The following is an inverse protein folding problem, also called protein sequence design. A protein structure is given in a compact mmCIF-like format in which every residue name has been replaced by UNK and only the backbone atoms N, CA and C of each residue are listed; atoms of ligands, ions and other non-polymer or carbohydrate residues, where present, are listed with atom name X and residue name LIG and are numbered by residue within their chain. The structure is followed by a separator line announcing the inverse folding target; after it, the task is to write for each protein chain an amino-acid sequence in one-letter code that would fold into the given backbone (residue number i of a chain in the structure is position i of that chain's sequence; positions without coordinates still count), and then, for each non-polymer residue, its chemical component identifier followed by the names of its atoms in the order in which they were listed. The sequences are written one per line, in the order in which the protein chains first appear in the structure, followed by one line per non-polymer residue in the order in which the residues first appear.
data_IF_684044641658
#
_entry.id   IF_684044641658
#
_cell.length_a   1.000
_cell.length_b   1.000
_cell.length_c   1.000
_cell.angle_alpha   90.00
_cell.angle_beta   90.00
_cell.angle_gamma   90.00
#
_symmetry.space_group_name_H-M   'P 1'
#
loop_
_entity.id
_entity.type
_entity.pdbx_description
1 polymer ?
#
# COMPACT_ATOMS: atom_id res chain seq x y z
N UNK A 1 -10.45 -4.08 -0.69
CA UNK A 1 -9.27 -4.31 -0.84
C UNK A 1 -8.09 -4.19 -0.61
N UNK A 2 -7.16 -5.28 -0.43
CA UNK A 2 -5.97 -5.14 0.35
C UNK A 2 -4.93 -5.23 -0.57
N UNK A 3 -4.03 -3.85 -1.01
CA UNK A 3 -2.70 -3.65 -2.26
C UNK A 3 -1.81 -2.82 -1.65
N UNK A 4 -0.82 -2.89 -2.08
CA UNK A 4 0.10 -1.70 -2.31
C UNK A 4 -0.01 -0.69 -2.97
N UNK A 5 0.61 0.37 -3.11
CA UNK A 5 0.58 1.07 -4.17
C UNK A 5 1.60 1.07 -4.84
N UNK A 6 2.66 0.23 -4.59
CA UNK A 6 4.14 0.12 -5.31
C UNK A 6 3.73 -1.58 -5.44
N UNK A 7 2.63 -1.65 -6.47
CA UNK A 7 2.94 -3.45 -6.66
C UNK A 7 3.95 -3.71 -7.32
N UNK A 8 4.37 -4.75 -6.89
CA UNK A 8 5.90 -5.64 -7.49
C UNK A 8 5.64 -6.17 -8.71
N UNK A 9 4.66 -6.66 -8.77
CA UNK A 9 4.01 -7.57 -10.05
C UNK A 9 3.68 -6.64 -11.10
N UNK A 10 3.20 -5.24 -10.75
CA UNK A 10 2.83 -4.72 -12.23
C UNK A 10 4.28 -3.53 -12.54
N UNK A 11 5.01 -3.65 -11.40
CA UNK A 11 6.05 -2.61 -11.37
C UNK A 11 7.18 -3.42 -12.54
N UNK A 12 7.75 -4.75 -12.07
CA UNK A 12 8.26 -5.40 -12.97
C UNK A 12 7.71 -5.38 -13.91
N UNK A 13 6.64 -6.30 -14.19
CA UNK A 13 5.86 -6.94 -15.71
C UNK A 13 4.95 -6.14 -16.67
N UNK A 14 4.22 -5.19 -16.35
CA UNK A 14 3.70 -3.88 -16.73
C UNK A 14 4.64 -3.39 -17.44
N UNK A 15 4.64 -2.78 -16.41
CA UNK A 15 5.96 -1.25 -16.64
C UNK A 15 7.18 -1.48 -17.12
N UNK A 16 7.82 -2.60 -16.78
CA UNK A 16 8.96 -3.20 -16.54
C UNK A 16 9.79 -2.38 -16.29
N UNK A 17 9.79 -1.84 -15.26
CA UNK A 17 10.58 -0.72 -14.48
C UNK A 17 11.44 -1.42 -13.26
N UNK A 18 12.36 -0.70 -13.17
CA UNK A 18 13.08 -1.49 -12.10
C UNK A 18 12.98 -0.27 -11.36
N UNK A 19 13.69 0.24 -10.01
CA UNK A 19 14.21 0.77 -9.17
C UNK A 19 15.69 1.28 -8.82
N UNK A 20 16.44 0.49 -9.67
CA UNK A 20 18.22 0.80 -9.17
C UNK A 20 18.70 2.11 -9.58
N UNK A 21 18.08 3.12 -10.09
CA UNK A 21 18.56 4.47 -10.75
C UNK A 21 17.46 5.35 -10.50
N UNK A 22 17.67 6.98 -10.73
CA UNK A 22 17.32 8.08 -10.07
C UNK A 22 15.58 8.20 -10.88
N UNK A 23 16.09 7.33 -12.44
CA UNK A 23 14.96 7.65 -13.17
C UNK A 23 14.06 7.09 -12.70
N UNK A 24 14.29 5.57 -12.32
CA UNK A 24 13.48 4.44 -12.17
C UNK A 24 12.51 4.56 -10.53
N UNK A 25 13.09 4.86 -9.99
CA UNK A 25 12.53 5.71 -8.72
C UNK A 25 11.89 7.06 -8.82
N UNK A 26 11.87 7.35 -9.97
CA UNK A 26 11.20 8.71 -9.99
C UNK A 26 9.75 7.87 -10.80
N UNK A 27 9.63 6.60 -11.68
CA UNK A 27 8.74 6.46 -11.97
C UNK A 27 7.85 5.37 -11.10
N UNK A 28 8.68 4.84 -10.36
CA UNK A 28 7.78 4.43 -9.16
C UNK A 28 6.83 5.29 -8.26
N UNK A 29 7.53 6.11 -8.02
CA UNK A 29 6.43 7.34 -6.82
C UNK A 29 5.34 7.61 -7.80
N UNK A 30 5.24 8.14 -9.56
CA UNK A 30 4.50 8.40 -10.16
C UNK A 30 3.65 7.37 -10.30
N UNK A 31 3.68 5.98 -10.27
CA UNK A 31 2.97 4.91 -10.62
C UNK A 31 2.32 4.95 -9.26
N UNK A 32 2.81 5.14 -7.67
CA UNK A 32 2.05 5.03 -6.82
C UNK A 32 0.70 6.43 -6.76
N UNK A 33 1.48 7.25 -7.48
CA UNK A 33 0.65 8.67 -7.31
C UNK A 33 -0.59 8.47 -8.05
N UNK A 34 -0.16 7.73 -9.68
CA UNK A 34 -1.78 7.41 -10.13
C UNK A 34 -2.46 6.47 -9.95
N UNK A 35 -1.91 5.36 -9.43
CA UNK A 35 -2.68 4.32 -8.10
C UNK A 35 -3.63 5.00 -7.60
N UNK A 36 -3.16 5.49 -6.56
CA UNK A 36 -3.81 6.71 -5.98
C UNK A 36 -5.03 7.63 -6.39
N UNK A 37 -4.42 7.74 -7.57
CA UNK A 37 -5.81 9.14 -8.29
C UNK A 37 -6.38 7.90 -8.95
N UNK A 38 -6.22 7.14 -9.47
CA UNK A 38 -7.58 6.13 -9.61
C UNK A 38 -8.07 5.33 -8.86
N UNK A 39 -7.83 4.89 -7.54
CA UNK A 39 -8.37 4.97 -6.46
C UNK A 39 -9.48 5.73 -5.55
N UNK A 40 -9.29 6.74 -6.12
CA UNK A 40 -9.70 7.77 -5.18
C UNK A 40 -11.18 8.15 -5.23
N UNK A 41 -12.28 8.08 -6.75
CA UNK A 41 -13.27 7.53 -7.04
C UNK A 41 -13.82 6.30 -5.69
N UNK A 42 -13.41 5.07 -5.57
CA UNK A 42 -13.72 4.32 -4.91
C UNK A 42 -13.60 4.65 -3.14
N UNK A 43 -13.17 5.31 -2.85
CA UNK A 43 -13.31 5.60 -1.07
C UNK A 43 -13.52 6.90 -1.01
N UNK A 44 -13.28 8.01 -1.69
CA UNK A 44 -13.62 9.51 -1.72
C UNK A 44 -15.20 9.82 -1.38
N UNK A 45 -16.06 8.84 -1.19
CA UNK A 45 -17.15 8.99 -1.14
C UNK A 45 -17.83 8.30 0.27
N UNK A 46 -18.36 9.68 1.21
CA UNK A 46 -18.53 9.18 2.78
C UNK A 46 -19.72 7.98 2.71
N UNK A 47 -20.38 7.92 1.92
CA UNK A 47 -21.65 6.73 1.91
C UNK A 47 -21.15 4.97 1.55
N UNK A 48 -19.81 4.96 1.15
CA UNK A 48 -18.67 3.81 0.36
C UNK A 48 -19.27 2.98 1.64
N UNK A 49 -19.70 1.95 0.89
CA UNK A 49 -19.11 0.31 1.91
C UNK A 49 -18.18 -0.15 1.82
N UNK A 50 -16.85 0.03 0.70
CA UNK A 50 -16.02 -0.17 0.51
C UNK A 50 -15.06 -0.17 1.41
N UNK A 51 -13.79 -1.01 1.64
CA UNK A 51 -13.17 -0.65 2.66
C UNK A 51 -11.43 -1.03 2.15
N UNK A 52 -10.79 -1.26 2.82
CA UNK A 52 -9.37 -1.19 2.18
C UNK A 52 -7.93 -0.54 3.32
N UNK A 53 -6.93 -1.35 2.55
CA UNK A 53 -5.85 -1.00 3.01
C UNK A 53 -4.65 -1.18 2.25
N UNK A 54 -4.36 -0.05 2.10
CA UNK A 54 -3.54 0.33 1.20
C UNK A 54 -1.78 0.89 1.34
N UNK A 55 -1.14 -0.15 1.77
CA UNK A 55 0.52 -0.19 1.59
C UNK A 55 1.87 0.58 1.37
N UNK A 56 2.63 1.35 1.65
CA UNK A 56 3.91 1.58 0.65
C UNK A 56 4.94 0.63 0.10
N UNK A 57 4.74 -0.56 0.73
CA UNK A 57 5.63 -1.91 0.43
C UNK A 57 5.71 -1.87 -1.21
N UNK A 58 7.12 -2.32 -1.33
CA UNK A 58 6.77 -2.63 -3.02
C UNK A 58 6.83 -4.29 -2.79
N UNK A 59 5.64 -4.70 -2.76
CA UNK A 59 5.37 -6.15 -2.92
C UNK A 59 4.16 -6.39 -3.67
N UNK A 60 3.92 -7.52 -4.07
CA UNK A 60 2.87 -8.46 -4.51
C UNK A 60 2.32 -9.68 -3.76
N UNK A 61 1.32 -8.94 -3.14
CA UNK A 61 0.79 -10.90 -2.38
C UNK A 61 1.26 -10.63 -0.69
N UNK A 62 1.56 -9.62 -0.18
CA UNK A 62 2.35 -9.50 1.31
C UNK A 62 1.71 -10.07 1.88
N UNK A 63 2.87 -10.39 3.34
CA UNK A 63 2.02 -11.21 4.24
C UNK A 63 1.20 -10.52 5.11
N UNK A 64 -0.45 -10.33 5.19
CA UNK A 64 -1.33 -9.39 5.70
C UNK A 64 -1.62 -9.36 7.19
N UNK A 65 -1.05 -10.60 6.99
CA UNK A 65 -0.81 -10.91 8.98
C UNK A 65 0.11 -9.87 9.95
N UNK A 66 1.17 -9.75 8.79
CA UNK A 66 1.99 -8.85 9.65
C UNK A 66 2.07 -7.23 9.58
N UNK A 67 1.43 -7.27 9.04
CA UNK A 67 1.29 -5.73 7.98
C UNK A 67 1.01 -4.95 9.54
N UNK A 68 1.47 -3.60 9.70
CA UNK A 68 0.40 -2.83 10.88
C UNK A 68 0.68 -1.45 10.27
N UNK A 69 -0.67 -1.06 10.08
CA UNK A 69 -1.14 0.49 9.66
C UNK A 69 -2.37 0.98 10.85
N UNK A 70 -1.55 2.31 11.64
CA UNK A 70 -2.76 3.10 11.76
C UNK A 70 -3.12 1.76 13.54
N UNK A 71 -1.49 1.25 13.97
CA UNK A 71 -1.74 0.64 14.92
C UNK A 71 -2.75 -0.88 14.77
N UNK A 72 -3.22 -1.34 13.62
CA UNK A 72 -3.94 -2.90 13.34
C UNK A 72 -2.80 -3.04 12.20
N UNK A 73 -3.16 -4.66 12.79
CA UNK A 73 -3.39 -4.99 11.07
C UNK A 73 -4.03 -5.20 10.03
N UNK A 74 -3.45 -6.00 9.17
CA UNK A 74 -4.36 -5.88 7.70
C UNK A 74 -5.92 -6.98 7.97
N UNK A 75 -5.57 -7.97 8.90
CA UNK A 75 -6.63 -8.61 9.20
C UNK A 75 -7.63 -7.79 10.45
N UNK A 76 -7.00 -7.30 11.21
CA UNK A 76 -7.80 -6.07 12.09
C UNK A 76 -8.56 -5.25 11.52
N UNK A 77 -8.20 -4.62 9.97
CA UNK A 77 -8.76 -3.60 9.73
C UNK A 77 -9.98 -4.07 8.59
N UNK A 78 -9.66 -5.68 7.95
CA UNK A 78 -10.90 -6.44 7.50
C UNK A 78 -11.46 -6.78 8.54
N UNK A 79 -11.51 -7.23 9.47
CA UNK A 79 -12.39 -7.69 11.20
C UNK A 79 -13.55 -6.53 11.18
N UNK A 80 -12.89 -5.63 11.07
CA UNK A 80 -13.72 -4.21 11.86
C UNK A 80 -14.30 -3.31 10.66
N UNK A 81 -14.20 -3.63 9.27
CA UNK A 81 -14.76 -3.49 7.83
C UNK A 81 -16.07 -4.66 8.13
N UNK A 82 -15.67 -5.77 7.77
CA UNK A 82 -16.50 -6.83 7.78
C UNK A 82 -17.70 -7.13 9.10
N UNK A 83 -17.96 -6.44 9.69
CA UNK A 83 -18.48 -6.24 11.58
C UNK A 83 -19.36 -5.44 11.49
N UNK A 84 -18.84 -3.79 10.74
CA UNK A 84 -19.41 -2.77 10.60
C UNK A 84 -19.41 -2.05 11.51
N UNK A 85 -18.00 -2.33 11.99
CA UNK A 85 -17.53 -1.21 12.92
C UNK A 85 -16.68 -0.28 12.91
N UNK A 86 -16.67 -0.78 11.10
CA UNK A 86 -15.65 0.52 11.03
C UNK A 86 -16.89 0.89 9.25
N UNK A 87 -17.12 2.21 8.39
CA UNK A 87 -17.86 2.49 7.51
C UNK A 87 -17.35 3.51 6.81
N UNK A 88 -17.54 3.63 5.05
CA UNK A 88 -17.12 5.36 4.78
C UNK A 88 -15.47 4.94 4.87
N UNK A 89 -15.13 6.36 4.82
CA UNK A 89 -14.21 6.78 4.87
C UNK A 89 -12.90 5.82 6.06
N UNK A 90 -13.78 5.94 7.12
CA UNK A 90 -13.43 5.22 8.11
C UNK A 90 -12.38 3.89 8.07
N UNK A 91 -13.12 3.31 6.89
CA UNK A 91 -12.63 2.16 6.35
C UNK A 91 -11.62 1.93 5.40
N UNK A 92 -10.82 3.09 5.34
CA UNK A 92 -10.10 3.15 4.39
C UNK A 92 -8.87 3.37 5.23
N UNK A 93 -7.91 2.54 5.01
CA UNK A 93 -6.48 2.68 5.52
C UNK A 93 -5.52 2.51 4.12
N UNK A 94 -5.07 3.76 4.33
CA UNK A 94 -3.58 4.18 3.48
C UNK A 94 -2.92 4.82 4.40
N UNK A 95 -1.28 4.26 3.64
CA UNK A 95 -0.17 4.42 4.37
C UNK A 95 0.65 5.49 3.53
N UNK A 96 0.39 6.86 4.15
CA UNK A 96 1.25 8.24 3.46
C UNK A 96 2.20 8.35 3.02
N UNK A 97 3.35 6.75 3.46
CA UNK A 97 4.63 7.21 3.21
C UNK A 97 5.10 6.86 2.20
N UNK A 98 6.58 7.03 1.34
CA UNK A 98 6.94 6.74 0.25
C UNK A 98 7.06 5.23 0.19
N UNK A 99 8.09 4.43 -0.50
CA UNK A 99 8.25 3.26 -0.76
C UNK A 99 8.43 2.72 0.21
N UNK A 100 7.94 1.49 0.65
CA UNK A 100 8.96 0.79 1.68
C UNK A 100 9.13 1.21 3.27
N UNK A 101 7.76 2.35 2.80
CA UNK A 101 8.03 3.22 4.30
C UNK A 101 9.35 4.43 4.49
N UNK A 102 9.60 5.22 3.35
CA UNK A 102 10.81 5.96 3.17
C UNK A 102 11.99 5.26 3.40
N UNK A 103 12.55 4.00 3.18
CA UNK A 103 13.60 3.69 3.26
C UNK A 103 13.96 3.63 2.27
N UNK A 104 15.61 4.01 1.81
CA UNK A 104 16.33 3.98 0.47
C UNK A 104 16.26 2.91 -0.41
N UNK A 105 15.29 3.08 -1.67
CA UNK A 105 15.14 2.39 -2.61
C UNK A 105 16.68 1.60 -2.91
N UNK A 106 17.14 0.66 -2.66
CA UNK A 106 18.32 0.28 -3.03
C UNK A 106 17.99 -1.54 -3.81
N UNK A 107 18.61 -1.51 -5.24
CA UNK A 107 18.24 -2.47 -5.74
C UNK A 107 18.64 -4.01 -5.31
N UNK A 108 19.19 -4.35 -4.14
CA UNK A 108 19.83 -5.38 -3.65
C UNK A 108 18.36 -5.93 -2.68
N UNK A 109 17.47 -5.27 -1.88
CA UNK A 109 16.28 -5.74 -1.74
C UNK A 109 15.30 -5.25 -1.80
N UNK A 110 14.52 -6.33 -2.46
CA UNK A 110 13.03 -6.23 -2.29
C UNK A 110 12.71 -7.01 -0.58
N UNK A 111 13.25 -5.74 -0.31
CA UNK A 111 12.97 -5.79 1.28
C UNK A 111 11.32 -5.72 1.10
N UNK A 112 10.49 -6.72 0.95
CA UNK A 112 9.16 -7.30 1.58
C UNK A 112 9.14 -6.47 3.02
N UNK A 113 7.94 -5.20 3.06
CA UNK A 113 8.36 -4.21 3.98
C UNK A 113 9.09 -4.70 5.18
N UNK A 114 10.53 -4.63 5.54
CA UNK A 114 11.00 -5.34 6.51
C UNK A 114 10.03 -5.70 8.07
N UNK A 115 10.70 -6.21 8.68
CA UNK A 115 9.79 -7.15 9.56
C UNK A 115 9.24 -5.91 10.33
N UNK A 116 8.35 -6.16 10.77
CA UNK A 116 7.37 -5.60 11.27
C UNK A 116 7.19 -5.04 12.75
N UNK A 117 7.11 -4.24 13.76
CA UNK A 117 6.05 -3.16 12.84
C UNK A 117 6.68 -2.36 12.02
N UNK A 118 6.02 -1.63 11.27
CA UNK A 118 6.04 -0.32 10.72
C UNK A 118 6.35 0.07 11.79
N UNK A 119 7.64 1.55 12.05
CA UNK A 119 7.78 2.63 13.27
C UNK A 119 7.31 3.27 12.62
N UNK A 120 5.75 3.72 13.55
CA UNK A 120 4.72 4.30 13.86
C UNK A 120 5.28 5.86 13.62
#
# INVERSE_FOLDING_TARGET
MFNSKYDQWQLGNIFQSGWQTKDEQAGVLQYGKDFMAQLAPVYSKAEAKNGGMITSCICHGCPWSDLVLEGKTTFQHYFDWSTGKTVGAASMHIDPRLPNGGGVLNGSTFAMCAPFPYPQ
#
